data_IF_324474645999
#
_entry.id   IF_324474645999
#
_cell.length_a   1.000
_cell.length_b   1.000
_cell.length_c   1.000
_cell.angle_alpha   90.00
_cell.angle_beta   90.00
_cell.angle_gamma   90.00
#
_symmetry.space_group_name_H-M   'P 1'
#
loop_
_entity.id
_entity.type
_entity.pdbx_description
1 polymer ?
#
# COMPACT_ATOMS: atom_id res chain seq x y z
N UNK A 1 34.34 25.24 -34.07
CA UNK A 1 33.85 25.68 -35.18
C UNK A 1 32.45 25.75 -34.61
N UNK A 2 31.97 27.12 -33.85
CA UNK A 2 30.93 27.54 -32.61
C UNK A 2 29.76 27.76 -33.73
N UNK A 3 28.61 27.74 -33.68
CA UNK A 3 27.33 28.68 -33.55
C UNK A 3 26.49 28.34 -32.35
N UNK A 4 26.69 29.21 -31.60
CA UNK A 4 25.23 29.33 -30.62
C UNK A 4 24.17 30.26 -30.85
N UNK A 5 22.66 30.05 -31.14
CA UNK A 5 21.85 30.89 -31.25
C UNK A 5 21.07 30.68 -30.00
N UNK A 6 20.81 31.56 -29.20
CA UNK A 6 20.36 31.75 -27.95
C UNK A 6 19.28 33.15 -28.22
N UNK A 7 17.83 32.77 -27.57
CA UNK A 7 17.39 33.12 -27.01
C UNK A 7 15.49 33.54 -27.14
N UNK A 8 14.49 33.74 -26.64
CA UNK A 8 14.71 33.80 -24.54
C UNK A 8 14.04 33.24 -24.18
N UNK A 9 13.73 32.94 -22.77
CA UNK A 9 12.55 32.10 -21.90
C UNK A 9 11.73 33.24 -20.79
N UNK A 10 10.65 33.20 -21.18
CA UNK A 10 9.59 33.55 -20.19
C UNK A 10 8.56 32.42 -20.06
N UNK A 11 8.40 31.89 -18.27
CA UNK A 11 8.23 32.57 -17.38
C UNK A 11 6.84 32.02 -16.35
N UNK A 12 7.41 31.18 -15.83
CA UNK A 12 6.00 30.47 -14.85
C UNK A 12 6.40 29.27 -14.61
N UNK A 13 6.39 28.99 -13.14
CA UNK A 13 7.17 27.93 -12.42
C UNK A 13 6.16 26.59 -12.69
N UNK A 14 6.57 25.29 -13.08
CA UNK A 14 6.08 24.32 -12.85
C UNK A 14 7.15 23.51 -11.66
N UNK A 15 6.10 22.65 -11.02
CA UNK A 15 6.74 22.11 -9.27
C UNK A 15 7.84 21.22 -9.82
N UNK A 16 8.79 20.53 -9.14
CA UNK A 16 9.78 19.69 -9.41
C UNK A 16 9.42 18.30 -9.08
N UNK A 17 9.53 17.44 -9.95
CA UNK A 17 9.60 15.90 -9.84
C UNK A 17 8.99 15.67 -10.84
N UNK A 18 9.37 15.69 -11.69
CA UNK A 18 8.69 14.30 -13.18
C UNK A 18 9.70 12.99 -12.35
N UNK A 19 8.90 12.06 -12.04
CA UNK A 19 9.44 10.88 -12.35
C UNK A 19 10.04 10.23 -13.49
N UNK A 20 10.52 10.41 -14.11
CA UNK A 20 11.50 9.74 -14.97
C UNK A 20 11.60 8.20 -14.78
N UNK A 21 10.76 7.30 -15.41
CA UNK A 21 10.68 5.87 -14.84
C UNK A 21 11.93 5.51 -15.76
N UNK A 22 13.20 5.21 -15.78
CA UNK A 22 14.23 4.56 -16.31
C UNK A 22 13.53 3.27 -16.31
N UNK A 23 13.38 2.81 -17.38
CA UNK A 23 13.16 1.26 -17.82
C UNK A 23 14.47 0.36 -17.38
N UNK A 24 14.73 -0.69 -16.49
CA UNK A 24 15.72 -1.46 -16.66
C UNK A 24 15.34 -2.34 -16.91
N UNK A 25 16.42 -2.77 -18.10
CA UNK A 25 16.42 -4.04 -19.15
C UNK A 25 16.56 -5.49 -17.87
N UNK A 26 15.63 -6.63 -17.74
CA UNK A 26 15.96 -7.74 -17.42
C UNK A 26 16.23 -8.63 -17.97
N UNK A 27 17.16 -8.95 -18.89
CA UNK A 27 17.10 -10.50 -19.46
C UNK A 27 17.56 -11.46 -18.16
N UNK A 28 16.39 -12.38 -18.26
CA UNK A 28 16.61 -13.62 -17.31
C UNK A 28 16.47 -14.80 -17.88
N UNK A 29 17.08 -15.87 -17.76
CA UNK A 29 17.23 -16.81 -18.98
C UNK A 29 16.68 -18.46 -18.62
N UNK A 30 15.74 -18.00 -17.47
CA UNK A 30 15.20 -18.99 -16.77
C UNK A 30 13.57 -19.04 -16.92
N UNK A 31 13.08 -19.51 -18.38
CA UNK A 31 11.50 -20.17 -18.59
C UNK A 31 11.92 -21.12 -19.69
N UNK A 32 12.30 -22.56 -19.53
CA UNK A 32 11.93 -23.47 -20.56
C UNK A 32 11.12 -23.57 -20.64
N UNK A 33 10.29 -22.94 -22.01
CA UNK A 33 8.91 -22.99 -22.77
C UNK A 33 9.57 -22.71 -23.99
N UNK A 34 9.79 -23.90 -24.90
CA UNK A 34 9.69 -24.27 -26.52
C UNK A 34 7.92 -24.17 -27.15
N UNK A 35 7.36 -24.27 -27.33
CA UNK A 35 7.59 -22.88 -28.73
C UNK A 35 6.63 -22.49 -29.35
N UNK A 36 6.35 -21.59 -30.64
CA UNK A 36 5.29 -21.12 -31.56
C UNK A 36 5.00 -19.94 -31.34
N UNK A 37 5.51 -18.74 -31.54
CA UNK A 37 5.29 -17.56 -31.82
C UNK A 37 6.32 -17.31 -33.25
N UNK A 38 6.42 -17.93 -34.08
CA UNK A 38 6.76 -17.57 -35.70
C UNK A 38 6.24 -16.45 -35.79
N UNK A 39 6.69 -15.46 -35.68
CA UNK A 39 6.33 -14.24 -36.96
C UNK A 39 6.32 -12.43 -36.23
N UNK A 40 6.03 -12.32 -35.01
CA UNK A 40 6.22 -10.76 -34.18
C UNK A 40 7.44 -10.45 -34.89
N UNK A 41 7.02 -9.54 -35.36
CA UNK A 41 8.94 -8.71 -35.37
C UNK A 41 8.71 -8.23 -33.97
N UNK A 42 10.57 -7.50 -33.16
CA UNK A 42 10.39 -7.01 -32.20
C UNK A 42 9.96 -5.85 -31.48
N UNK A 43 8.79 -5.01 -32.41
CA UNK A 43 8.25 -3.44 -32.63
C UNK A 43 7.06 -3.73 -31.73
N UNK A 44 6.73 -4.97 -31.68
CA UNK A 44 5.02 -5.15 -31.00
C UNK A 44 5.40 -5.72 -29.87
N UNK A 45 5.84 -6.68 -29.27
CA UNK A 45 6.62 -7.32 -27.84
C UNK A 45 6.33 -5.93 -26.91
N UNK A 46 6.66 -4.42 -26.84
CA UNK A 46 6.61 -3.76 -25.93
C UNK A 46 5.59 -3.49 -25.85
N UNK A 47 4.42 -3.63 -27.04
CA UNK A 47 2.90 -2.76 -26.93
C UNK A 47 1.87 -4.00 -26.18
N UNK A 48 2.47 -5.17 -26.12
CA UNK A 48 1.92 -6.61 -25.32
C UNK A 48 1.89 -6.86 -23.73
N UNK A 49 3.11 -5.94 -23.38
CA UNK A 49 3.18 -6.41 -22.00
C UNK A 49 2.73 -5.03 -21.13
N UNK A 50 2.22 -4.27 -21.52
CA UNK A 50 1.71 -2.62 -20.98
C UNK A 50 0.30 -3.06 -20.74
N UNK A 51 -0.57 -3.92 -21.15
CA UNK A 51 -1.96 -4.62 -21.54
C UNK A 51 -2.89 -4.91 -20.29
N UNK A 52 -2.29 -5.17 -19.28
CA UNK A 52 -2.66 -6.38 -18.35
C UNK A 52 -2.21 -5.71 -16.74
N UNK A 53 -2.21 -4.78 -16.15
CA UNK A 53 -2.25 -4.22 -14.80
C UNK A 53 -3.42 -3.98 -15.00
N UNK A 54 -4.40 -4.64 -14.08
CA UNK A 54 -5.82 -4.21 -13.73
C UNK A 54 -5.55 -2.65 -13.17
N UNK A 55 -5.87 -1.91 -13.38
CA UNK A 55 -6.58 -0.36 -12.43
C UNK A 55 -7.48 -0.93 -11.76
N UNK A 56 -6.84 -0.55 -10.39
CA UNK A 56 -7.96 -0.46 -9.31
C UNK A 56 -8.33 1.28 -9.02
N UNK A 57 -9.66 1.37 -9.25
CA UNK A 57 -9.74 3.03 -8.62
C UNK A 57 -9.79 3.76 -7.44
N UNK A 58 -8.78 2.84 -6.70
CA UNK A 58 -8.31 3.10 -5.52
C UNK A 58 -7.22 2.51 -4.98
N UNK A 59 -6.05 3.03 -4.69
CA UNK A 59 -4.75 2.26 -3.74
C UNK A 59 -5.63 1.16 -3.01
N UNK A 60 -4.54 0.08 -3.08
CA UNK A 60 -4.93 -0.99 -2.20
C UNK A 60 -3.81 -1.39 -1.35
N UNK A 61 -3.77 -1.09 0.32
CA UNK A 61 -2.86 -1.96 1.25
C UNK A 61 -3.41 -3.09 1.70
N UNK A 62 -2.65 -4.59 1.54
CA UNK A 62 -3.04 -5.95 1.70
C UNK A 62 -1.86 -6.08 3.58
N UNK A 63 -2.65 -6.55 4.05
CA UNK A 63 -1.72 -6.28 5.95
C UNK A 63 -1.52 -7.82 5.97
N UNK A 64 -0.16 -8.66 6.77
CA UNK A 64 -0.39 -9.26 7.18
C UNK A 64 -0.05 -10.17 6.42
N UNK A 65 0.56 -10.17 4.86
CA UNK A 65 0.95 -10.88 4.06
C UNK A 65 2.07 -12.29 5.24
N UNK A 66 1.97 -13.69 4.55
CA UNK A 66 2.42 -14.49 5.64
C UNK A 66 2.90 -16.01 4.82
N UNK A 67 2.59 -15.99 3.40
CA UNK A 67 2.32 -17.05 2.76
C UNK A 67 2.67 -16.72 1.19
N UNK A 68 2.94 -17.32 0.19
CA UNK A 68 3.34 -16.92 -1.30
C UNK A 68 1.94 -16.47 -1.77
N UNK A 69 1.06 -17.47 -1.52
CA UNK A 69 -0.34 -17.39 -2.35
C UNK A 69 -1.00 -15.94 -2.18
N UNK A 70 -1.06 -15.82 -1.03
CA UNK A 70 -1.61 -14.49 -1.08
C UNK A 70 -0.72 -13.21 -1.48
N UNK A 71 0.60 -13.26 -1.57
CA UNK A 71 1.52 -12.27 -1.59
C UNK A 71 1.51 -12.40 -3.53
N UNK A 72 1.20 -13.63 -4.13
CA UNK A 72 0.85 -13.52 -5.36
C UNK A 72 -0.76 -13.27 -5.83
N UNK A 73 -1.13 -13.51 -5.54
CA UNK A 73 -2.40 -13.00 -6.08
C UNK A 73 -2.91 -11.70 -5.88
N UNK A 74 -2.76 -11.03 -4.34
CA UNK A 74 -2.43 -9.40 -4.31
C UNK A 74 -1.77 -8.86 -4.92
N UNK A 75 -0.81 -8.95 -5.56
CA UNK A 75 0.05 -8.52 -6.28
C UNK A 75 -0.20 -8.71 -8.06
N UNK A 76 -0.77 -9.77 -8.10
CA UNK A 76 -1.42 -9.93 -9.29
C UNK A 76 -3.12 -9.42 -9.74
N UNK A 77 -3.77 -9.20 -8.38
CA UNK A 77 -4.89 -8.54 -8.50
C UNK A 77 -4.74 -6.40 -8.59
N UNK A 78 -3.34 -6.28 -8.27
CA UNK A 78 -3.01 -4.71 -8.89
C UNK A 78 -2.53 -4.46 -7.02
N UNK A 79 -2.64 -4.87 -6.31
CA UNK A 79 -2.54 -4.25 -4.71
C UNK A 79 -0.89 -3.65 -4.80
N UNK A 80 -0.81 -2.14 -4.31
CA UNK A 80 -0.04 -1.50 -4.29
C UNK A 80 1.05 -1.76 -3.08
N UNK A 81 0.29 -2.20 -1.73
CA UNK A 81 1.22 -2.10 -0.61
C UNK A 81 1.12 -3.52 0.19
N UNK A 82 1.77 -4.76 0.21
CA UNK A 82 2.10 -5.72 1.25
C UNK A 82 2.54 -5.24 2.46
N UNK A 83 2.39 -5.74 3.45
CA UNK A 83 2.73 -5.41 5.07
C UNK A 83 3.11 -7.04 5.21
N UNK A 84 4.26 -6.66 6.11
CA UNK A 84 4.66 -8.11 6.62
C UNK A 84 4.90 -7.77 8.12
N UNK A 85 4.08 -9.10 8.78
CA UNK A 85 4.59 -8.42 10.57
C UNK A 85 6.42 -8.84 11.16
N UNK A 86 7.29 -7.72 11.39
CA UNK A 86 8.47 -7.99 11.48
C UNK A 86 9.11 -7.81 13.06
N UNK A 87 8.02 -7.63 14.06
CA UNK A 87 8.00 -7.79 15.14
C UNK A 87 7.23 -8.93 15.84
N UNK A 88 8.41 -9.33 16.66
CA UNK A 88 8.04 -10.90 17.84
C UNK A 88 6.68 -10.54 18.37
N UNK A 89 6.59 -9.44 18.46
CA UNK A 89 5.50 -8.91 19.40
C UNK A 89 4.15 -8.79 18.97
N UNK A 90 3.83 -8.98 17.52
CA UNK A 90 2.90 -9.00 16.82
C UNK A 90 2.32 -11.00 16.34
N UNK A 91 1.33 -10.90 16.01
CA UNK A 91 0.71 -12.28 16.18
C UNK A 91 0.54 -12.44 14.61
N UNK A 92 1.21 -13.92 13.97
CA UNK A 92 1.57 -13.57 12.72
C UNK A 92 2.96 -13.21 12.17
N UNK A 93 3.88 -12.93 13.49
CA UNK A 93 5.32 -12.42 13.54
C UNK A 93 6.36 -13.25 12.19
N UNK A 94 6.96 -12.91 11.42
CA UNK A 94 7.88 -13.76 10.01
C UNK A 94 8.95 -13.32 10.87
N UNK A 95 10.30 -14.28 10.34
CA UNK A 95 11.11 -13.97 10.43
C UNK A 95 11.76 -13.26 8.64
N UNK A 96 12.58 -12.07 9.49
CA UNK A 96 13.52 -11.56 7.72
C UNK A 96 13.66 -12.15 6.62
N UNK A 97 13.93 -13.43 6.89
CA UNK A 97 14.21 -14.22 5.42
C UNK A 97 13.28 -15.04 5.15
N UNK A 98 12.13 -14.75 6.03
CA UNK A 98 10.87 -15.40 5.36
C UNK A 98 10.23 -14.27 4.58
N UNK A 99 10.62 -12.76 4.79
CA UNK A 99 9.83 -11.89 3.75
C UNK A 99 10.77 -11.68 2.76
N UNK A 100 12.04 -12.13 2.81
CA UNK A 100 12.95 -11.52 1.79
C UNK A 100 12.66 -12.77 0.81
N UNK A 101 12.26 -13.76 1.15
CA UNK A 101 11.86 -15.34 0.15
C UNK A 101 10.33 -14.48 -0.37
N UNK A 102 9.21 -14.62 0.24
CA UNK A 102 8.04 -13.54 -0.03
C UNK A 102 8.26 -12.63 -1.39
N UNK A 103 8.79 -11.82 -0.82
CA UNK A 103 8.97 -10.42 -1.93
C UNK A 103 9.71 -10.78 -2.87
N UNK A 104 11.18 -11.43 -3.48
CA UNK A 104 11.54 -12.17 -4.32
C UNK A 104 10.49 -12.67 -4.94
N UNK A 105 9.51 -12.78 -4.96
CA UNK A 105 9.03 -13.61 -6.03
C UNK A 105 7.34 -12.52 -6.54
N UNK A 106 7.57 -11.89 -5.74
CA UNK A 106 6.83 -10.66 -6.05
C UNK A 106 7.39 -9.25 -6.91
N UNK A 107 6.67 -8.29 -7.56
CA UNK A 107 6.80 -7.29 -8.19
C UNK A 107 5.70 -6.57 -8.46
N UNK A 108 6.33 -4.76 -8.46
CA UNK A 108 4.77 -4.14 -9.04
C UNK A 108 4.06 -3.33 -7.23
N UNK A 109 5.06 -4.20 -6.39
CA UNK A 109 4.14 -3.42 -4.72
C UNK A 109 5.09 -3.11 -3.92
N UNK A 110 4.61 -2.32 -3.09
CA UNK A 110 5.47 -1.19 -1.88
C UNK A 110 5.80 -2.55 -0.64
N UNK A 111 6.61 -3.01 -0.63
CA UNK A 111 6.90 -3.40 1.01
C UNK A 111 6.75 -2.68 2.32
N UNK A 112 5.65 -3.28 3.05
CA UNK A 112 6.09 -2.68 4.04
C UNK A 112 6.25 -3.35 5.37
N UNK A 113 7.10 -3.08 6.49
CA UNK A 113 6.88 -3.41 7.71
C UNK A 113 6.31 -3.33 8.77
N UNK A 114 5.68 -4.37 9.38
CA UNK A 114 4.49 -3.79 10.55
C UNK A 114 5.75 -4.01 12.11
N UNK A 115 5.31 -2.88 12.87
CA UNK A 115 6.01 -2.68 14.44
C UNK A 115 5.29 -2.40 15.30
N UNK A 116 5.48 -3.21 16.84
CA UNK A 116 4.69 -2.45 17.70
C UNK A 116 5.85 -2.27 18.71
N UNK A 117 6.63 -2.56 19.34
CA UNK A 117 7.76 -2.69 20.40
C UNK A 117 8.76 -2.48 19.93
N UNK A 118 9.47 -2.87 18.85
CA UNK A 118 11.28 -3.11 18.94
C UNK A 118 11.75 -0.98 18.40
N UNK A 119 12.65 -1.25 18.87
CA UNK A 119 13.72 0.12 18.78
C UNK A 119 13.86 0.60 17.41
N UNK A 120 13.85 1.61 17.11
CA UNK A 120 14.33 2.74 15.76
C UNK A 120 15.38 1.71 14.99
N UNK A 121 16.51 2.06 15.94
CA UNK A 121 17.68 0.99 15.35
C UNK A 121 17.37 -0.42 14.37
N UNK A 122 16.76 -1.22 15.54
CA UNK A 122 16.47 -2.67 14.87
C UNK A 122 14.85 -2.46 13.55
N UNK A 123 13.93 -1.71 14.08
CA UNK A 123 13.57 -0.93 12.58
C UNK A 123 14.17 -0.66 11.41
N UNK A 124 15.20 0.28 11.47
CA UNK A 124 15.75 0.43 10.46
C UNK A 124 16.73 -0.20 9.78
N UNK A 125 17.47 -1.66 10.93
CA UNK A 125 18.54 -2.49 10.35
C UNK A 125 16.93 -4.05 9.59
N UNK A 126 16.26 -4.44 9.65
CA UNK A 126 15.52 -4.88 9.42
C UNK A 126 14.24 -4.23 8.05
N UNK A 127 14.43 -2.72 7.80
CA UNK A 127 13.70 -2.38 6.59
C UNK A 127 14.81 -2.39 5.84
N UNK A 128 16.21 -1.92 5.94
CA UNK A 128 17.23 -2.03 5.13
C UNK A 128 17.48 -3.70 4.42
N UNK A 129 17.49 -4.46 5.33
CA UNK A 129 17.64 -6.29 5.36
C UNK A 129 16.90 -6.27 4.06
N UNK A 130 15.23 -6.25 4.64
CA UNK A 130 14.36 -6.51 4.14
C UNK A 130 13.85 -5.68 2.73
N UNK A 131 14.40 -4.42 2.52
CA UNK A 131 14.02 -3.47 2.13
C UNK A 131 12.83 -3.20 1.29
N UNK A 132 12.28 -2.60 2.71
CA UNK A 132 10.91 -2.21 2.75
C UNK A 132 11.06 -0.62 2.21
N UNK A 133 9.61 -0.55 1.71
CA UNK A 133 9.90 1.23 1.36
C UNK A 133 8.91 1.44 2.54
N UNK A 134 8.43 1.76 3.34
CA UNK A 134 7.00 1.99 4.26
C UNK A 134 7.28 1.19 5.81
N UNK A 135 7.38 1.88 6.28
CA UNK A 135 6.42 0.99 7.94
C UNK A 135 5.38 1.58 8.56
N UNK A 136 5.03 0.75 9.18
CA UNK A 136 3.76 0.44 9.51
C UNK A 136 3.85 0.44 11.33
N UNK A 137 3.74 1.25 12.02
CA UNK A 137 3.49 1.01 13.34
C UNK A 137 2.52 1.20 14.10
N UNK A 138 2.32 0.25 15.04
CA UNK A 138 1.10 -0.84 16.21
C UNK A 138 0.58 0.83 16.92
N UNK A 139 1.42 1.52 17.20
CA UNK A 139 1.50 2.47 18.21
C UNK A 139 2.20 3.40 18.27
N UNK A 140 1.94 4.54 18.57
CA UNK A 140 2.03 6.18 18.02
C UNK A 140 3.51 5.97 18.94
N UNK A 141 4.66 6.46 18.22
CA UNK A 141 5.54 7.24 18.94
C UNK A 141 5.94 8.72 18.64
N UNK A 142 6.90 8.83 19.86
CA UNK A 142 7.14 10.98 20.15
C UNK A 142 7.87 10.84 18.49
N UNK A 143 7.92 12.27 18.21
CA UNK A 143 8.14 12.77 16.97
C UNK A 143 9.94 13.05 17.06
N UNK A 144 10.45 12.40 17.72
CA UNK A 144 12.34 12.23 18.23
C UNK A 144 12.61 11.28 17.68
N UNK A 145 11.84 10.05 17.98
CA UNK A 145 11.51 8.50 17.44
C UNK A 145 11.70 8.27 15.64
N UNK A 146 10.52 9.06 15.50
CA UNK A 146 10.22 9.54 14.46
C UNK A 146 11.12 9.69 13.38
N UNK A 147 11.54 10.35 13.56
CA UNK A 147 12.47 11.53 12.72
C UNK A 147 13.53 10.34 12.70
N UNK A 148 13.84 9.75 13.55
CA UNK A 148 15.09 8.70 12.96
C UNK A 148 14.98 7.66 12.51
N UNK A 149 13.57 7.20 11.85
CA UNK A 149 12.97 6.31 11.15
C UNK A 149 13.58 6.65 9.77
N UNK A 150 14.35 5.58 8.91
CA UNK A 150 14.92 5.76 7.93
C UNK A 150 13.86 5.79 6.56
N UNK A 151 12.88 4.87 6.63
CA UNK A 151 11.39 5.29 5.94
C UNK A 151 10.43 5.89 6.19
N UNK A 152 9.35 6.04 5.62
CA UNK A 152 8.29 6.56 5.45
C UNK A 152 7.35 6.03 6.06
N UNK A 153 6.33 6.83 7.06
CA UNK A 153 5.78 5.88 8.87
C UNK A 153 4.21 6.19 7.72
N UNK A 154 3.54 5.08 8.02
CA UNK A 154 2.15 4.94 8.34
C UNK A 154 1.90 4.50 9.88
N UNK A 155 0.87 4.84 9.95
CA UNK A 155 0.35 4.90 11.63
C UNK A 155 -0.56 3.86 11.64
N UNK A 156 -0.89 2.78 12.62
CA UNK A 156 -2.15 2.39 12.58
C UNK A 156 -2.76 3.22 13.80
N UNK A 157 -4.37 2.98 13.36
CA UNK A 157 -5.13 3.72 14.73
C UNK A 157 -6.32 3.30 15.02
N UNK A 158 -7.25 2.68 16.11
CA UNK A 158 -8.50 2.19 16.05
C UNK A 158 -9.74 3.07 15.97
N UNK A 159 -10.54 2.72 15.64
CA UNK A 159 -11.55 3.55 15.48
C UNK A 159 -12.42 3.59 16.16
N UNK A 160 -13.00 4.61 16.87
CA UNK A 160 -13.51 4.85 18.00
C UNK A 160 -14.56 5.97 17.61
N UNK A 161 -16.36 4.94 17.84
CA UNK A 161 -17.09 5.76 17.40
C UNK A 161 -18.01 6.85 17.90
N UNK A 162 -17.45 6.87 19.16
CA UNK A 162 -17.90 8.07 20.34
C UNK A 162 -17.15 9.29 20.48
N UNK A 163 -16.23 9.33 20.01
CA UNK A 163 -15.59 10.38 20.07
C UNK A 163 -16.02 11.45 19.23
N UNK A 164 -15.77 12.72 20.23
CA UNK A 164 -16.19 14.38 19.67
C UNK A 164 -15.10 14.38 18.38
N UNK A 165 -15.98 15.47 17.51
CA UNK A 165 -15.11 15.56 16.18
C UNK A 165 -13.72 16.27 16.57
N UNK A 166 -13.75 17.49 17.66
CA UNK A 166 -12.98 18.10 18.23
C UNK A 166 -11.29 17.10 18.18
N UNK A 167 -11.99 16.07 19.37
CA UNK A 167 -10.96 15.35 19.69
C UNK A 167 -10.20 14.03 18.38
N UNK A 168 -11.31 13.79 18.32
CA UNK A 168 -10.56 12.86 16.86
C UNK A 168 -9.78 13.87 15.74
N UNK A 169 -10.37 15.21 15.39
CA UNK A 169 -9.13 16.18 14.20
C UNK A 169 -7.84 15.91 15.41
N UNK A 170 -8.01 16.74 16.84
CA UNK A 170 -6.87 16.46 17.26
C UNK A 170 -6.22 15.38 17.29
N UNK A 171 -6.51 13.99 17.63
CA UNK A 171 -6.02 12.99 17.15
C UNK A 171 -5.15 13.01 16.04
N UNK A 172 -6.00 13.12 14.94
CA UNK A 172 -5.50 12.40 13.93
C UNK A 172 -4.30 13.33 13.41
N UNK A 173 -4.90 15.03 13.97
CA UNK A 173 -3.33 16.22 13.73
C UNK A 173 -1.85 15.63 14.13
N UNK A 174 -2.20 15.02 15.20
CA UNK A 174 -0.96 14.78 16.30
C UNK A 174 -0.53 13.17 15.43
N UNK A 175 -1.23 12.42 14.88
CA UNK A 175 -0.50 11.76 14.18
C UNK A 175 0.26 11.48 12.92
N UNK A 176 -0.71 12.69 12.23
CA UNK A 176 0.42 12.76 10.79
C UNK A 176 1.00 13.78 10.83
N UNK A 177 1.08 15.11 11.62
CA UNK A 177 2.38 15.42 11.51
C UNK A 177 3.77 14.77 11.68
N UNK A 178 4.12 13.83 12.09
CA UNK A 178 4.94 12.89 11.49
C UNK A 178 5.03 11.63 10.88
N UNK A 179 3.43 11.25 10.33
CA UNK A 179 3.91 10.65 9.21
C UNK A 179 2.73 10.69 8.06
N UNK A 180 3.29 9.49 6.88
CA UNK A 180 2.36 9.91 5.70
C UNK A 180 0.90 9.43 5.72
N UNK A 181 0.52 8.97 6.65
CA UNK A 181 -1.29 8.67 6.42
C UNK A 181 -1.48 7.77 8.06
N UNK A 182 -3.02 7.87 7.90
CA UNK A 182 -3.32 7.06 9.09
C UNK A 182 -4.01 5.73 8.74
N UNK A 183 -3.99 4.52 8.96
CA UNK A 183 -4.22 3.37 8.41
C UNK A 183 -5.59 2.95 9.73
N UNK A 184 -7.35 2.92 9.39
CA UNK A 184 -7.93 2.42 10.07
C UNK A 184 -8.15 0.97 9.19
N UNK A 185 -7.43 -0.18 10.26
CA UNK A 185 -7.79 -1.66 9.47
C UNK A 185 -8.90 -2.12 9.90
N UNK A 186 -9.26 -1.98 11.14
CA UNK A 186 -10.38 -2.99 11.76
C UNK A 186 -12.11 -2.59 11.64
N UNK A 187 -12.95 -3.37 11.18
CA UNK A 187 -14.11 -3.15 10.95
C UNK A 187 -14.59 -2.74 12.05
N UNK A 188 -15.49 -1.60 11.82
CA UNK A 188 -16.37 -1.22 12.79
C UNK A 188 -17.32 -2.07 13.41
N UNK A 189 -17.64 -1.88 14.73
CA UNK A 189 -18.69 -2.64 15.23
C UNK A 189 -20.28 -2.99 14.73
N UNK A 190 -20.44 -1.54 13.91
CA UNK A 190 -21.61 -1.34 13.18
C UNK A 190 -21.27 -0.44 11.92
N UNK A 191 -22.56 -0.46 11.28
CA UNK A 191 -22.38 0.53 9.78
C UNK A 191 -22.46 1.90 10.58
N UNK A 192 -21.71 2.66 9.96
CA UNK A 192 -21.45 4.09 10.15
C UNK A 192 -22.80 4.52 9.70
N UNK A 193 -23.05 5.55 10.86
CA UNK A 193 -24.11 6.26 10.52
C UNK A 193 -23.62 7.58 9.87
N UNK A 194 -24.79 8.32 9.12
CA UNK A 194 -24.57 9.60 7.76
C UNK A 194 -23.42 10.16 9.24
N UNK A 195 -23.99 10.70 10.17
CA UNK A 195 -22.91 11.89 10.89
C UNK A 195 -21.28 11.50 11.16
N UNK A 196 -21.21 10.20 11.00
CA UNK A 196 -19.67 9.77 11.38
C UNK A 196 -19.36 9.75 10.02
N UNK A 197 -20.09 8.96 8.81
CA UNK A 197 -19.83 9.43 7.57
C UNK A 197 -19.35 10.62 7.06
N UNK A 198 -20.30 11.56 7.40
CA UNK A 198 -19.85 12.94 7.00
C UNK A 198 -18.65 13.49 7.42
N UNK A 199 -18.54 12.96 8.74
CA UNK A 199 -16.97 13.63 9.74
C UNK A 199 -15.94 13.13 9.25
N UNK A 200 -15.95 11.91 9.14
CA UNK A 200 -14.73 10.27 8.21
C UNK A 200 -14.38 11.27 6.76
N UNK A 201 -15.22 11.87 6.14
CA UNK A 201 -15.17 12.29 5.01
C UNK A 201 -14.55 13.56 4.96
N UNK A 202 -14.76 14.19 5.79
CA UNK A 202 -14.09 15.82 6.21
C UNK A 202 -12.56 15.34 6.43
N UNK A 203 -12.62 14.37 7.48
CA UNK A 203 -11.04 13.77 7.73
C UNK A 203 -10.18 13.63 6.56
N UNK A 204 -10.73 12.75 5.72
CA UNK A 204 -10.16 11.88 4.79
C UNK A 204 -9.85 13.45 3.64
N UNK A 205 -10.43 14.59 3.60
CA UNK A 205 -9.64 15.42 2.61
C UNK A 205 -8.57 16.52 3.67
N UNK A 206 -8.38 16.25 4.63
CA UNK A 206 -7.85 16.95 5.54
C UNK A 206 -6.16 16.10 5.86
N UNK A 207 -6.40 14.80 6.12
CA UNK A 207 -5.37 13.77 6.17
C UNK A 207 -5.63 12.62 4.93
N UNK A 208 -4.68 11.87 5.00
CA UNK A 208 -4.24 10.66 4.13
C UNK A 208 -4.86 9.95 4.92
N UNK A 209 -6.37 9.12 4.54
CA UNK A 209 -7.01 7.96 5.59
C UNK A 209 -7.05 6.96 4.88
N UNK A 210 -6.66 5.61 5.43
CA UNK A 210 -6.54 4.61 4.74
C UNK A 210 -7.55 3.68 5.37
N UNK A 211 -8.51 2.79 4.67
CA UNK A 211 -9.79 2.37 5.94
C UNK A 211 -9.65 0.60 5.10
N UNK A 212 -10.27 0.18 6.07
CA UNK A 212 -10.78 -1.29 6.16
C UNK A 212 -11.72 -1.48 5.09
N UNK A 213 -12.12 -2.24 4.11
CA UNK A 213 -13.05 -2.59 3.27
C UNK A 213 -13.77 -2.98 4.09
N UNK A 214 -14.77 -3.21 5.26
CA UNK A 214 -15.48 -3.03 6.22
C UNK A 214 -16.27 -1.94 6.86
N UNK A 215 -15.68 -0.83 6.37
CA UNK A 215 -16.43 0.74 6.57
C UNK A 215 -17.35 0.82 5.42
N UNK A 216 -17.38 0.24 4.29
CA UNK A 216 -18.34 0.35 3.76
C UNK A 216 -19.67 -0.68 3.93
N UNK A 217 -19.70 -1.48 5.02
CA UNK A 217 -21.09 -1.59 5.52
C UNK A 217 -21.92 -1.04 5.68
N UNK A 218 -23.18 -2.02 4.67
CA UNK A 218 -24.15 -0.97 4.97
C UNK A 218 -24.62 -0.21 3.94
N UNK A 219 -23.76 -0.03 3.28
CA UNK A 219 -23.49 0.70 1.25
C UNK A 219 -22.55 -0.44 0.61
N UNK A 220 -22.45 0.30 -0.53
CA UNK A 220 -21.36 -0.22 -1.94
C UNK A 220 -20.13 0.41 -1.23
N UNK A 221 -18.68 -0.79 -1.60
CA UNK A 221 -17.47 0.17 -1.36
C UNK A 221 -17.48 1.46 -2.29
N UNK A 222 -18.41 1.33 -3.77
CA UNK A 222 -17.97 2.09 -4.42
C UNK A 222 -18.58 3.52 -4.18
N UNK A 223 -19.69 3.16 -3.54
CA UNK A 223 -20.41 4.28 -2.88
C UNK A 223 -19.84 4.86 -1.88
N UNK A 224 -18.78 4.35 -0.57
CA UNK A 224 -17.94 4.65 0.16
C UNK A 224 -16.89 5.66 -0.52
N UNK A 225 -16.23 5.18 -1.93
CA UNK A 225 -15.27 6.19 -2.55
C UNK A 225 -15.67 7.24 -3.34
N UNK A 226 -17.08 7.07 -3.40
CA UNK A 226 -17.72 8.40 -4.00
C UNK A 226 -17.74 9.61 -3.00
N UNK A 227 -18.11 9.21 -1.53
CA UNK A 227 -18.43 9.76 -0.59
C UNK A 227 -17.07 9.93 0.89
N UNK A 228 -16.26 9.56 0.64
CA UNK A 228 -14.92 9.55 1.52
C UNK A 228 -14.05 9.45 0.72
N UNK A 229 -13.17 10.73 0.41
CA UNK A 229 -11.55 10.90 -0.41
C UNK A 229 -10.73 10.26 0.64
N UNK A 230 -10.78 8.91 0.29
CA UNK A 230 -9.75 8.01 1.35
C UNK A 230 -7.99 7.95 0.30
N UNK A 231 -7.09 7.46 1.28
CA UNK A 231 -5.98 7.71 0.60
C UNK A 231 -5.41 5.90 -0.36
N UNK A 232 -6.03 5.15 0.61
CA UNK A 232 -6.66 3.94 -0.11
C UNK A 232 -7.28 3.14 0.50
N UNK A 233 -7.60 1.47 0.34
CA UNK A 233 -8.27 0.34 1.29
C UNK A 233 -7.58 -0.36 1.68
N UNK A 234 -7.84 -0.77 2.77
CA UNK A 234 -7.21 -1.74 3.55
C UNK A 234 -7.57 -2.91 3.20
N UNK A 235 -6.90 -4.34 3.08
CA UNK A 235 -7.15 -5.63 3.52
C UNK A 235 -6.55 -6.57 4.63
N UNK A 236 -7.13 -7.39 5.08
CA UNK A 236 -5.96 -8.21 5.94
C UNK A 236 -5.78 -9.65 4.81
N UNK A 237 -4.70 -9.58 5.00
CA UNK A 237 -4.32 -11.04 4.42
C UNK A 237 -4.57 -12.45 5.65
N UNK A 238 -4.86 -13.31 5.20
CA UNK A 238 -4.98 -14.21 6.01
C UNK A 238 -4.27 -16.00 6.62
N UNK A 239 -4.89 -16.60 6.92
CA UNK A 239 -4.26 -17.51 7.13
C UNK A 239 -4.43 -19.00 5.57
N UNK A 240 -3.78 -19.32 5.53
CA UNK A 240 -4.08 -20.89 4.80
C UNK A 240 -4.79 -21.31 5.45
N UNK A 241 -5.43 -22.54 4.49
CA UNK A 241 -5.72 -23.78 4.85
C UNK A 241 -4.78 -24.87 5.43
N UNK A 242 -4.43 -25.24 4.12
CA UNK A 242 -2.98 -25.94 3.79
C UNK A 242 -1.94 -24.64 3.25
N UNK A 243 -0.70 -25.06 2.95
CA UNK A 243 0.23 -24.70 2.12
C UNK A 243 -0.28 -24.29 0.71
N UNK A 244 -0.20 -23.48 0.00
CA UNK A 244 -1.08 -23.25 -1.33
C UNK A 244 -2.53 -23.02 -1.05
N UNK A 245 -3.49 -22.86 -0.46
CA UNK A 245 -4.57 -23.27 0.02
C UNK A 245 -5.21 -22.68 0.75
N UNK A 246 -6.12 -21.67 0.04
CA UNK A 246 -7.02 -20.46 0.29
C UNK A 246 -8.18 -19.76 0.24
N UNK A 247 -9.04 -19.80 1.25
CA UNK A 247 -9.96 -18.95 0.51
C UNK A 247 -10.21 -17.54 0.23
N UNK A 248 -10.42 -16.74 -0.88
CA UNK A 248 -10.11 -15.90 -1.59
C UNK A 248 -11.47 -14.87 -1.66
N UNK A 249 -12.46 -15.63 -1.14
CA UNK A 249 -14.04 -15.25 -1.82
C UNK A 249 -14.31 -13.81 -1.28
N UNK A 250 -13.95 -13.23 -0.04
CA UNK A 250 -14.06 -11.83 0.70
C UNK A 250 -12.72 -11.00 -0.65
N UNK A 251 -11.62 -11.35 -0.70
CA UNK A 251 -10.60 -10.16 -0.92
C UNK A 251 -11.11 -10.20 -2.50
N UNK A 252 -11.30 -11.28 -3.45
CA UNK A 252 -12.03 -11.27 -4.70
C UNK A 252 -12.95 -9.96 -4.88
N UNK A 253 -14.27 -10.19 -4.18
CA UNK A 253 -15.40 -8.98 -4.27
C UNK A 253 -14.93 -7.74 -4.02
N UNK A 254 -13.50 -7.61 -2.98
CA UNK A 254 -12.92 -6.33 -2.54
C UNK A 254 -12.41 -6.00 -4.02
N UNK A 255 -11.59 -6.72 -4.77
CA UNK A 255 -10.82 -6.04 -5.91
C UNK A 255 -11.42 -5.93 -7.20
N UNK A 256 -12.69 -6.73 -7.29
CA UNK A 256 -13.83 -6.71 -8.32
C UNK A 256 -14.73 -5.44 -7.97
N UNK A 257 -14.35 -5.04 -6.81
CA UNK A 257 -15.30 -3.82 -6.29
C UNK A 257 -14.87 -2.79 -7.07
N UNK A 258 -13.40 -2.72 -6.86
CA UNK A 258 -12.34 -1.60 -7.19
C UNK A 258 -11.96 -1.48 -8.46
N UNK A 259 -12.27 -2.69 -9.40
CA UNK A 259 -11.32 -2.80 -10.97
C UNK A 259 -12.48 -1.47 -11.83
N UNK A 260 -11.67 -0.49 -12.39
CA UNK A 260 -12.21 0.45 -13.23
C UNK A 260 -12.53 -0.36 -14.62
#
# INVERSE_FOLDING_TARGET
>A
MAVVVSEPFNGLPTPPFSYSRRSIAFTNEKLGYVSDIAGLTPSYAWLAFHTFCMSLITSVLVRGINNLSDARYCAGMGADYLTFRLDPALPGYLEPAAVQELSGWVAGVQLVGEFSTLPVDEINALAEQCGLHYILLHRARPAQELSRLTRPVLQLAEWIPDMLPEDVDLRFRQLVANTRGIVLADVPPAPLTGVQRAHLSEQARSYPVWLAAGFAEGISLRELLQQVHVAGIVLEGGQEIKPGLRDFDEMEKVFEALED
#
